data_IF_486294242502
#
_entry.id   IF_486294242502
#
_cell.length_a   1.000
_cell.length_b   1.000
_cell.length_c   1.000
_cell.angle_alpha   90.00
_cell.angle_beta   90.00
_cell.angle_gamma   90.00
#
_symmetry.space_group_name_H-M   'P 1'
#
loop_
_entity.id
_entity.type
_entity.pdbx_description
1 polymer ?
#
# COMPACT_ATOMS: atom_id res chain seq x y z
N UNK A 1 19.04 10.83 1.87
CA UNK A 1 18.52 10.46 2.74
C UNK A 1 18.24 8.99 2.49
N UNK A 2 18.41 8.14 3.55
CA UNK A 2 17.69 6.80 3.69
C UNK A 2 16.43 7.13 3.82
N UNK A 3 15.31 6.03 2.91
CA UNK A 3 14.08 6.26 3.09
C UNK A 3 13.15 5.48 4.27
N UNK A 4 11.92 6.31 4.37
CA UNK A 4 11.42 5.84 6.01
C UNK A 4 10.44 4.00 5.65
N UNK A 5 11.10 3.76 3.71
CA UNK A 5 10.50 3.07 3.81
C UNK A 5 11.74 1.58 3.73
N UNK A 6 12.64 1.86 4.28
CA UNK A 6 13.87 0.97 3.76
C UNK A 6 13.72 -0.03 5.43
N UNK A 7 13.00 -0.01 5.99
CA UNK A 7 13.00 -0.56 7.19
C UNK A 7 11.76 -1.79 6.91
N UNK A 8 10.74 -1.44 5.49
CA UNK A 8 9.38 -1.91 5.68
C UNK A 8 9.66 -3.21 3.92
N UNK A 9 8.66 -4.47 4.37
CA UNK A 9 8.92 -5.13 3.39
C UNK A 9 7.66 -4.95 2.30
N UNK A 10 7.93 -4.90 0.85
CA UNK A 10 6.40 -4.83 0.47
C UNK A 10 6.45 -6.50 0.18
N UNK A 11 4.99 -6.77 0.19
CA UNK A 11 4.17 -7.53 0.03
C UNK A 11 2.98 -7.78 -1.59
N UNK A 12 3.29 -8.53 -2.28
CA UNK A 12 2.28 -8.61 -3.48
C UNK A 12 1.39 -9.97 -3.03
N UNK A 13 0.20 -9.19 -3.04
CA UNK A 13 -1.31 -10.05 -3.08
C UNK A 13 -2.13 -10.22 -4.10
N UNK A 14 -2.25 -11.43 -4.97
CA UNK A 14 -2.81 -11.79 -5.92
C UNK A 14 -4.93 -11.88 -5.19
N UNK A 15 -5.51 -10.84 -5.63
CA UNK A 15 -6.93 -11.05 -4.82
C UNK A 15 -7.65 -12.08 -5.60
N UNK A 16 -7.20 -12.44 -6.77
CA UNK A 16 -8.25 -13.55 -7.33
C UNK A 16 -7.73 -15.13 -6.84
N UNK A 17 -6.79 -14.78 -6.05
CA UNK A 17 -6.87 -16.14 -4.92
C UNK A 17 -7.59 -16.33 -3.68
N UNK A 18 -8.32 -15.11 -3.35
CA UNK A 18 -9.20 -15.29 -1.74
C UNK A 18 -10.54 -14.75 -2.62
N UNK A 19 -11.68 -15.54 -2.62
CA UNK A 19 -12.72 -14.46 -2.83
C UNK A 19 -13.17 -13.23 -2.17
N UNK A 20 -12.80 -13.38 -0.93
CA UNK A 20 -13.30 -11.64 -0.12
C UNK A 20 -12.32 -10.87 -0.75
N UNK A 21 -11.54 -11.10 -0.91
CA UNK A 21 -10.63 -9.52 -1.80
C UNK A 21 -10.68 -9.35 -3.00
N UNK A 22 -10.88 -10.37 -3.58
CA UNK A 22 -11.36 -10.36 -5.27
C UNK A 22 -12.80 -8.92 -5.21
N UNK A 23 -13.35 -9.39 -4.19
CA UNK A 23 -15.15 -8.92 -3.91
C UNK A 23 -14.98 -7.65 -3.80
N UNK A 24 -13.60 -7.31 -2.63
CA UNK A 24 -13.02 -5.83 -2.23
C UNK A 24 -12.50 -5.15 -2.58
N UNK A 25 -11.55 -5.90 -3.68
CA UNK A 25 -10.89 -4.75 -4.35
C UNK A 25 -10.92 -5.08 -6.17
N UNK A 26 -11.49 -5.82 -6.62
CA UNK A 26 -11.79 -5.69 -8.24
C UNK A 26 -11.82 -4.64 -8.64
N UNK A 27 -12.22 -3.61 -8.54
CA UNK A 27 -12.61 -2.38 -9.29
C UNK A 27 -11.41 -1.55 -8.92
N UNK A 28 -10.64 -1.51 -7.89
CA UNK A 28 -9.98 -0.61 -7.17
C UNK A 28 -8.37 -0.90 -6.98
N UNK A 29 -7.63 -2.24 -7.43
CA UNK A 29 -6.43 -2.82 -8.14
C UNK A 29 -5.89 -1.45 -8.71
N UNK A 30 -4.41 -0.98 -8.18
CA UNK A 30 -3.70 -1.17 -7.02
C UNK A 30 -4.24 -1.05 -6.20
N UNK A 31 -4.49 -1.70 -5.07
CA UNK A 31 -4.71 -1.43 -3.42
C UNK A 31 -3.45 -1.25 -2.47
N UNK A 32 -2.97 -0.27 -1.87
CA UNK A 32 -2.02 -0.39 -1.07
C UNK A 32 -2.62 -0.57 0.51
N UNK A 33 -1.63 -0.94 1.32
CA UNK A 33 -2.11 -0.98 2.75
C UNK A 33 -0.53 -1.24 3.62
N UNK A 34 -0.45 -0.43 4.64
CA UNK A 34 0.77 -0.73 5.60
C UNK A 34 0.20 -1.57 6.70
N UNK A 35 0.89 -2.83 7.30
CA UNK A 35 0.40 -2.88 8.21
C UNK A 35 0.77 -2.10 9.77
N UNK A 36 0.21 -2.18 10.58
CA UNK A 36 0.86 -1.17 11.55
C UNK A 36 1.28 -1.92 12.89
N UNK A 37 1.90 -1.36 13.50
CA UNK A 37 2.37 -2.26 14.70
C UNK A 37 2.00 -2.81 15.54
N UNK A 38 0.36 -2.54 15.42
CA UNK A 38 -0.50 -3.81 16.60
C UNK A 38 -1.12 -5.06 15.61
N UNK A 39 -0.63 -5.06 14.35
CA UNK A 39 -0.76 -5.92 13.37
C UNK A 39 -1.91 -5.35 12.72
N UNK A 40 -2.52 -4.63 12.77
CA UNK A 40 -3.76 -4.30 12.04
C UNK A 40 -3.05 -3.77 10.29
N UNK A 41 -4.10 -3.94 9.22
CA UNK A 41 -3.87 -3.53 7.49
C UNK A 41 -4.62 -2.26 8.27
N UNK A 42 -3.86 -1.37 7.44
CA UNK A 42 -3.99 0.59 7.50
C UNK A 42 -4.41 0.64 6.01
N UNK A 43 -5.26 1.08 5.02
CA UNK A 43 -5.40 1.01 3.51
C UNK A 43 -4.72 2.57 3.32
N UNK A 44 -3.27 3.03 2.41
CA UNK A 44 -2.89 3.64 2.10
C UNK A 44 -3.85 4.96 1.02
N UNK A 45 -3.74 5.95 0.85
CA UNK A 45 -4.41 6.61 -0.02
C UNK A 45 -3.54 6.18 -1.22
N UNK A 46 -5.17 6.20 -2.33
CA UNK A 46 -4.47 5.82 -3.35
C UNK A 46 -3.71 7.03 -4.36
N UNK A 47 -3.10 6.30 -4.82
CA UNK A 47 -1.79 7.36 -5.63
C UNK A 47 -2.51 7.54 -6.94
N UNK A 48 -1.60 8.98 -7.62
CA UNK A 48 -2.18 9.25 -8.91
C UNK A 48 -1.90 7.88 -10.41
N UNK A 49 -2.72 7.89 -11.08
CA UNK A 49 -1.73 7.00 -11.77
C UNK A 49 -0.71 7.20 -12.80
N UNK A 50 -0.37 8.00 -12.88
CA UNK A 50 1.31 8.77 -12.79
C UNK A 50 2.15 9.35 -12.60
N UNK A 51 2.00 9.15 -11.37
CA UNK A 51 2.84 9.52 -10.29
C UNK A 51 4.13 9.17 -10.61
N UNK A 52 5.66 10.10 -10.06
CA UNK A 52 6.57 9.78 -10.23
C UNK A 52 6.83 8.45 -9.26
N UNK A 53 8.30 7.96 -8.99
CA UNK A 53 8.93 7.04 -7.96
C UNK A 53 8.99 7.84 -6.82
N UNK A 54 9.59 8.90 -7.18
CA UNK A 54 9.97 9.83 -6.09
C UNK A 54 8.70 10.19 -5.10
N UNK A 55 7.84 11.16 -5.59
CA UNK A 55 6.41 11.03 -5.46
C UNK A 55 5.70 10.22 -4.33
N UNK A 56 5.61 8.94 -4.99
CA UNK A 56 4.99 7.58 -4.63
C UNK A 56 5.66 7.47 -3.43
N UNK A 57 6.94 7.49 -3.47
CA UNK A 57 7.59 7.18 -1.90
C UNK A 57 7.17 8.07 -1.22
N UNK A 58 7.33 9.76 -1.24
CA UNK A 58 6.91 10.53 -0.49
C UNK A 58 5.44 10.76 -0.17
N UNK A 59 4.42 10.00 -0.69
CA UNK A 59 3.17 9.71 -0.68
C UNK A 59 2.63 8.85 0.19
N UNK A 60 3.56 7.77 -0.25
CA UNK A 60 3.34 6.19 1.13
C UNK A 60 3.83 6.54 2.37
N UNK A 61 5.16 7.13 2.37
CA UNK A 61 5.87 7.77 3.63
C UNK A 61 4.99 9.04 4.43
N UNK A 62 3.90 9.83 4.02
CA UNK A 62 3.25 10.68 4.65
C UNK A 62 1.92 10.18 5.13
N UNK A 63 1.51 9.03 4.79
CA UNK A 63 0.49 8.09 4.78
C UNK A 63 0.71 6.91 5.94
N UNK A 64 2.04 6.35 6.21
CA UNK A 64 2.48 5.19 6.87
C UNK A 64 1.77 5.45 8.62
N UNK A 65 1.28 4.43 8.98
CA UNK A 65 0.71 4.44 10.10
C UNK A 65 1.90 4.52 11.67
N UNK A 66 1.61 5.25 12.44
CA UNK A 66 3.10 5.40 13.41
C UNK A 66 3.05 4.29 13.86
#
# INVERSE_FOLDING_TARGET
MPSALSDWRLELRDITTDPAWQAAYDMEVPVLTALAADGREVRLPRPPPRMTTDRLRQHIESALPQ
#
